data_IF_372609011598
#
_entry.id   IF_372609011598
#
_cell.length_a   1.000
_cell.length_b   1.000
_cell.length_c   1.000
_cell.angle_alpha   90.00
_cell.angle_beta   90.00
_cell.angle_gamma   90.00
#
_symmetry.space_group_name_H-M   'P 1'
#
loop_
_entity.id
_entity.type
_entity.pdbx_description
1 polymer ?
#
# COMPACT_ATOMS: atom_id res chain seq x y z
N UNK A 1 -1.40 17.97 -0.66
CA UNK A 1 -2.00 16.98 -0.39
C UNK A 1 -2.74 16.91 1.33
N UNK A 2 -3.88 17.24 1.04
CA UNK A 2 -4.41 16.87 2.93
C UNK A 2 -5.09 15.71 2.72
N UNK A 3 -4.56 15.27 4.33
CA UNK A 3 -5.12 14.27 4.91
C UNK A 3 -6.82 14.49 5.57
N UNK A 4 -7.60 13.03 5.02
CA UNK A 4 -8.87 13.50 5.60
C UNK A 4 -9.02 11.81 5.96
N UNK A 5 -10.31 11.90 7.06
CA UNK A 5 -10.71 10.92 7.99
C UNK A 5 -11.75 10.67 6.83
N UNK A 6 -11.99 8.77 6.47
CA UNK A 6 -13.41 8.28 6.07
C UNK A 6 -13.60 7.50 6.62
N UNK A 7 -14.70 7.02 6.33
CA UNK A 7 -15.30 5.70 7.41
C UNK A 7 -14.70 4.20 6.12
N UNK A 8 -14.09 3.30 6.57
CA UNK A 8 -13.88 2.10 5.64
C UNK A 8 -14.47 1.05 5.98
N UNK A 9 -15.83 0.76 5.35
CA UNK A 9 -16.53 -0.14 5.45
C UNK A 9 -16.05 -1.38 5.29
N UNK A 10 -15.05 -1.69 4.91
CA UNK A 10 -14.26 -2.85 5.00
C UNK A 10 -13.94 -3.46 6.65
N UNK A 11 -13.03 -2.11 7.62
CA UNK A 11 -12.18 -2.09 8.61
C UNK A 11 -13.36 -1.78 9.74
N UNK A 12 -14.48 -1.24 9.34
CA UNK A 12 -15.17 -0.90 10.41
C UNK A 12 -14.69 0.30 11.07
N UNK A 13 -14.06 1.04 10.68
CA UNK A 13 -13.63 2.30 11.54
C UNK A 13 -13.34 3.50 10.46
N UNK A 14 -12.71 4.47 10.87
CA UNK A 14 -12.28 5.73 10.66
C UNK A 14 -10.61 5.70 10.01
N UNK A 15 -10.81 5.32 8.99
CA UNK A 15 -9.48 5.81 8.43
C UNK A 15 -9.02 7.12 7.74
N UNK A 16 -7.73 7.41 7.89
CA UNK A 16 -6.83 8.58 6.94
C UNK A 16 -6.64 8.15 5.56
N UNK A 17 -6.88 8.75 5.12
CA UNK A 17 -6.48 8.73 3.44
C UNK A 17 -6.07 10.11 2.72
N UNK A 18 -5.46 10.51 2.13
CA UNK A 18 -5.44 11.40 1.20
C UNK A 18 -5.68 10.81 -0.01
N UNK A 19 -6.13 12.21 -0.59
CA UNK A 19 -6.29 12.25 -2.30
C UNK A 19 -5.42 13.22 -3.60
N UNK A 20 -4.75 12.11 -3.93
CA UNK A 20 -3.68 12.91 -5.23
C UNK A 20 -4.46 13.78 -5.78
N UNK A 21 -4.36 14.79 -6.27
CA UNK A 21 -4.39 16.21 -7.37
C UNK A 21 -3.98 15.19 -8.77
N UNK A 22 -5.13 14.92 -9.67
CA UNK A 22 -4.81 14.76 -11.41
C UNK A 22 -3.64 15.57 -11.29
N UNK A 23 -2.74 15.10 -11.99
CA UNK A 23 -1.60 15.40 -13.01
C UNK A 23 -2.00 16.10 -14.15
N UNK A 24 -1.89 17.06 -14.27
CA UNK A 24 -2.70 18.42 -15.24
C UNK A 24 -1.25 17.92 -16.08
N UNK A 25 -0.98 17.33 -17.02
CA UNK A 25 -0.08 16.62 -17.69
C UNK A 25 -0.35 17.85 -19.49
N UNK A 26 -0.13 18.67 -19.72
CA UNK A 26 0.50 19.31 -20.87
C UNK A 26 0.34 18.26 -21.82
N UNK A 27 -0.58 17.56 -22.56
CA UNK A 27 -0.24 16.88 -23.44
C UNK A 27 -1.59 15.92 -23.81
N UNK A 28 -1.58 15.15 -24.90
CA UNK A 28 -2.47 13.96 -25.21
C UNK A 28 -2.41 12.94 -24.74
N UNK A 29 -2.27 12.90 -22.93
CA UNK A 29 -1.40 11.71 -22.36
C UNK A 29 -2.55 11.58 -21.73
N UNK A 30 -2.81 10.49 -21.10
CA UNK A 30 -4.13 9.99 -20.14
C UNK A 30 -3.93 10.78 -18.63
N UNK A 31 -5.24 11.44 -18.77
CA UNK A 31 -5.49 11.84 -17.25
C UNK A 31 -5.87 10.79 -16.70
N UNK A 32 -4.79 11.19 -15.85
CA UNK A 32 -4.60 10.25 -14.32
C UNK A 32 -5.53 10.65 -13.46
N UNK A 33 -7.16 10.05 -12.78
CA UNK A 33 -7.69 10.47 -12.21
C UNK A 33 -7.25 10.57 -10.58
N UNK A 34 -8.03 11.87 -10.10
CA UNK A 34 -7.69 11.73 -8.61
C UNK A 34 -7.73 10.28 -7.66
N UNK A 35 -6.62 9.80 -7.09
CA UNK A 35 -6.44 8.69 -6.81
C UNK A 35 -6.76 8.60 -5.13
N UNK A 36 -7.42 8.01 -4.26
CA UNK A 36 -7.30 8.00 -3.12
C UNK A 36 -6.83 6.83 -2.65
N UNK A 37 -5.87 7.16 -1.83
CA UNK A 37 -4.39 6.48 -0.91
C UNK A 37 -5.06 6.40 0.61
N UNK A 38 -5.20 5.17 0.86
CA UNK A 38 -5.53 5.08 2.43
C UNK A 38 -4.32 4.57 3.02
N UNK A 39 -3.62 5.25 4.18
CA UNK A 39 -2.57 5.67 4.68
C UNK A 39 -2.62 4.65 5.90
N UNK A 40 -3.98 4.03 5.90
CA UNK A 40 -4.17 2.64 7.25
C UNK A 40 -3.94 1.69 6.81
N UNK A 41 -4.11 1.02 5.19
CA UNK A 41 -3.88 -0.04 5.39
C UNK A 41 -2.96 -0.85 5.75
N UNK A 42 -3.09 -2.23 6.24
CA UNK A 42 -2.56 -3.14 6.93
C UNK A 42 -3.15 -4.22 7.41
N UNK A 43 -2.78 -4.61 8.73
CA UNK A 43 -3.27 -6.51 8.72
C UNK A 43 -4.82 -6.63 9.18
N UNK A 44 -5.71 -5.16 9.46
CA UNK A 44 -6.80 -5.57 9.17
C UNK A 44 -7.77 -5.50 7.54
N UNK A 45 -6.75 -5.64 6.71
CA UNK A 45 -7.09 -5.39 5.24
C UNK A 45 -7.81 -6.75 5.01
N UNK A 46 -8.34 -7.27 5.30
CA UNK A 46 -8.97 -9.16 4.91
C UNK A 46 -9.34 -9.22 3.55
N UNK A 47 -10.05 -8.39 2.64
CA UNK A 47 -10.58 -8.27 1.64
C UNK A 47 -9.49 -8.10 0.39
N UNK A 48 -9.45 -8.83 -0.65
CA UNK A 48 -9.21 -8.81 -1.83
C UNK A 48 -9.20 -7.11 -2.68
N UNK A 49 -9.95 -6.58 -1.82
CA UNK A 49 -9.66 -5.02 -2.61
C UNK A 49 -10.31 -3.83 -1.51
N UNK A 50 -10.02 -3.26 -1.83
CA UNK A 50 -9.78 -1.90 -0.93
C UNK A 50 -11.17 -1.03 -1.28
N UNK A 51 -12.01 -0.53 -0.80
CA UNK A 51 -13.31 0.09 -0.90
C UNK A 51 -13.25 1.34 -1.04
N UNK A 52 -11.97 1.96 -0.43
CA UNK A 52 -11.76 3.43 -0.91
C UNK A 52 -11.30 4.19 -2.01
N UNK A 53 -9.99 2.85 -2.66
CA UNK A 53 -9.33 3.16 -3.55
C UNK A 53 -9.62 2.38 -4.80
N UNK A 54 -10.47 1.63 -4.75
CA UNK A 54 -11.06 0.41 -5.81
C UNK A 54 -10.13 0.15 -6.31
N UNK A 55 -8.65 -0.77 -5.36
CA UNK A 55 -8.00 -1.37 -5.98
C UNK A 55 -7.34 -2.41 -4.78
N UNK A 56 -6.34 -3.41 -5.03
CA UNK A 56 -5.96 -4.64 -4.36
C UNK A 56 -4.84 -3.85 -3.27
N UNK A 57 -4.97 -4.57 -1.68
CA UNK A 57 -4.65 -3.92 -0.67
C UNK A 57 -2.80 -3.83 -0.90
N UNK A 58 -2.26 -4.99 -2.03
CA UNK A 58 -0.98 -4.63 -2.72
C UNK A 58 -0.74 -3.54 -3.69
N UNK A 59 -1.27 -3.05 -4.14
CA UNK A 59 -1.69 -1.47 -4.71
C UNK A 59 -2.23 -0.21 -3.71
N UNK A 60 -2.65 -0.23 -3.06
CA UNK A 60 -2.65 0.46 -1.88
C UNK A 60 -1.48 0.75 -1.29
N UNK A 61 -0.62 -0.42 -0.50
CA UNK A 61 0.80 -0.41 0.06
C UNK A 61 2.01 -0.11 -1.15
N UNK A 62 1.72 -0.77 -2.31
CA UNK A 62 2.76 0.16 -3.42
C UNK A 62 2.23 1.19 -3.63
N UNK A 63 1.45 2.14 -3.53
CA UNK A 63 1.06 3.60 -3.65
C UNK A 63 1.52 4.33 -2.43
N UNK A 64 1.81 3.85 -1.80
CA UNK A 64 2.34 4.34 0.18
C UNK A 64 4.14 4.55 -0.45
N UNK A 65 4.03 3.54 -0.80
CA UNK A 65 5.86 3.34 -0.95
C UNK A 65 6.57 3.92 -1.76
N UNK A 66 5.64 4.14 -3.18
CA UNK A 66 6.29 4.76 -4.57
C UNK A 66 6.18 6.45 -4.03
N UNK A 67 5.07 6.89 -3.63
CA UNK A 67 4.66 8.14 -3.31
C UNK A 67 5.35 8.86 -1.58
N UNK A 68 6.26 7.66 -1.29
CA UNK A 68 6.95 8.24 -0.14
C UNK A 68 6.20 8.87 1.30
N UNK A 69 5.09 8.11 1.08
CA UNK A 69 3.86 8.17 2.01
C UNK A 69 4.50 7.79 3.54
N UNK A 70 4.00 8.09 4.67
CA UNK A 70 4.16 7.30 5.95
C UNK A 70 3.53 6.01 6.04
N UNK A 71 4.22 5.17 6.47
CA UNK A 71 3.53 3.76 6.39
C UNK A 71 3.60 3.58 8.59
N UNK A 72 3.27 4.51 9.27
CA UNK A 72 2.91 5.01 10.29
C UNK A 72 1.22 4.06 10.83
N UNK A 73 1.77 3.15 12.00
CA UNK A 73 0.85 1.78 12.21
C UNK A 73 0.86 0.73 11.57
N UNK A 74 1.70 0.57 10.33
CA UNK A 74 2.10 -0.77 9.69
C UNK A 74 2.73 -1.61 10.37
N UNK A 75 2.79 -2.50 10.60
CA UNK A 75 4.08 -3.39 10.64
C UNK A 75 4.96 -4.18 10.27
N UNK A 76 6.15 -3.52 10.76
CA UNK A 76 7.06 -4.05 9.79
C UNK A 76 7.71 -5.74 10.16
N UNK A 77 8.67 -5.92 9.08
CA UNK A 77 9.80 -7.20 9.91
C UNK A 77 11.04 -6.89 8.58
N UNK A 78 12.11 -7.44 9.71
CA UNK A 78 13.59 -7.62 8.67
C UNK A 78 13.49 -8.74 7.78
N UNK A 79 14.01 -8.57 6.32
CA UNK A 79 13.91 -9.46 5.83
C UNK A 79 14.66 -9.58 4.15
N UNK A 80 15.06 -10.25 3.38
CA UNK A 80 15.48 -10.09 1.85
C UNK A 80 14.53 -10.09 1.33
N UNK A 81 14.12 -8.75 0.43
CA UNK A 81 13.40 -8.48 -0.73
C UNK A 81 13.81 -9.53 -2.01
N UNK A 82 12.85 -10.64 -2.41
CA UNK A 82 12.60 -11.29 -3.70
C UNK A 82 13.17 -10.65 -4.93
N UNK A 83 13.06 -9.31 -4.49
CA UNK A 83 12.79 -8.51 -6.33
C UNK A 83 14.14 -7.93 -5.81
N UNK A 84 14.49 -7.09 -5.33
CA UNK A 84 15.97 -6.44 -5.07
C UNK A 84 17.19 -6.95 -4.43
N UNK A 85 16.97 -7.52 -3.92
CA UNK A 85 17.78 -8.68 -3.34
C UNK A 85 18.27 -7.76 -1.81
N UNK A 86 17.80 -6.90 -1.35
CA UNK A 86 18.30 -6.24 -0.34
C UNK A 86 17.53 -6.45 0.77
N UNK A 87 18.50 -7.08 2.03
CA UNK A 87 18.08 -6.59 3.42
C UNK A 87 17.18 -5.62 3.78
N UNK A 88 15.83 -5.31 3.61
CA UNK A 88 15.41 -3.95 4.01
C UNK A 88 14.10 -4.62 5.21
N UNK A 89 13.24 -3.30 5.55
CA UNK A 89 12.47 -3.61 6.27
C UNK A 89 11.01 -3.95 5.17
N UNK A 90 10.37 -5.47 5.32
CA UNK A 90 8.78 -5.24 4.95
C UNK A 90 8.16 -5.02 5.71
N UNK A 91 7.01 -4.17 4.97
CA UNK A 91 5.85 -4.23 5.51
C UNK A 91 4.15 -5.37 5.77
N UNK A 92 4.00 -5.42 6.34
CA UNK A 92 3.08 -6.65 6.35
C UNK A 92 1.77 -6.02 6.59
N UNK A 93 1.01 -6.76 5.45
CA UNK A 93 -0.31 -6.52 5.89
C UNK A 93 -1.44 -7.72 5.18
N UNK A 94 -3.16 -7.56 5.60
CA UNK A 94 -3.86 -8.46 5.24
C UNK A 94 -2.95 -9.67 6.11
N UNK A 95 -3.75 -11.10 5.57
CA UNK A 95 -3.14 -12.30 5.47
C UNK A 95 -2.30 -12.84 4.68
N UNK A 96 -1.22 -12.66 5.29
CA UNK A 96 0.38 -13.13 4.50
C UNK A 96 0.69 -12.20 3.75
N UNK A 97 0.68 -11.02 3.37
CA UNK A 97 1.59 -10.22 2.37
C UNK A 97 2.15 -9.46 2.62
N UNK A 98 3.38 -9.12 2.26
CA UNK A 98 3.85 -8.22 2.58
C UNK A 98 4.81 -7.30 1.08
N UNK A 99 5.56 -5.92 1.55
CA UNK A 99 5.89 -5.29 0.59
C UNK A 99 7.50 -4.88 0.85
N UNK A 100 8.01 -4.53 0.41
CA UNK A 100 9.63 -4.17 0.00
C UNK A 100 9.18 -2.80 0.40
N UNK A 101 10.02 -2.50 1.58
CA UNK A 101 10.08 -0.42 1.54
C UNK A 101 10.82 0.29 0.88
N UNK A 102 11.60 -0.37 0.00
CA UNK A 102 12.86 0.14 -0.66
C UNK A 102 11.98 0.15 -2.37
N UNK A 103 11.54 -0.85 -2.94
CA UNK A 103 11.30 -0.91 -4.06
C UNK A 103 9.80 -1.29 -4.25
N UNK A 104 9.04 -0.96 -3.30
CA UNK A 104 7.81 -1.61 -3.23
C UNK A 104 7.02 -2.98 -3.94
N UNK A 105 8.11 -3.94 -4.24
CA UNK A 105 7.35 -5.37 -4.69
C UNK A 105 6.68 -5.82 -3.82
N UNK A 106 5.47 -6.46 -3.89
CA UNK A 106 4.58 -7.25 -3.26
C UNK A 106 5.42 -8.65 -3.06
N UNK A 107 4.95 -8.95 -2.04
CA UNK A 107 5.39 -10.64 -1.85
C UNK A 107 4.83 -11.13 -0.74
N UNK A 108 4.43 -12.40 -0.63
CA UNK A 108 3.82 -13.57 0.19
C UNK A 108 4.78 -13.44 1.31
N UNK A 109 4.47 -13.53 2.45
CA UNK A 109 5.28 -13.49 4.43
C UNK A 109 4.58 -15.16 4.52
N UNK A 110 6.07 -15.80 4.38
CA UNK A 110 5.68 -16.64 5.28
C UNK A 110 7.11 -17.39 6.41
N UNK A 111 7.03 -18.15 7.39
CA UNK A 111 7.64 -18.43 8.08
C UNK A 111 8.79 -17.45 8.31
N UNK A 112 8.79 -16.42 8.39
CA UNK A 112 10.14 -15.88 8.80
C UNK A 112 10.52 -15.46 7.21
N UNK A 113 9.97 -15.29 6.46
CA UNK A 113 10.80 -14.80 5.28
C UNK A 113 9.79 -14.60 4.10
N UNK A 114 10.01 -13.29 3.38
CA UNK A 114 9.36 -12.99 1.91
C UNK A 114 9.59 -13.70 0.70
N UNK A 115 8.52 -14.31 -0.06
CA UNK A 115 8.43 -15.00 -0.93
C UNK A 115 8.15 -14.40 -1.90
N UNK A 116 8.41 -14.08 -3.46
CA UNK A 116 7.35 -13.51 -5.01
C UNK A 116 6.12 -13.63 -4.87
N UNK A 117 5.57 -12.98 -4.97
CA UNK A 117 4.02 -13.37 -5.53
C UNK A 117 4.10 -13.92 -7.06
N UNK A 118 3.72 -15.08 -7.37
CA UNK A 118 3.31 -16.06 -8.81
C UNK A 118 3.13 -15.47 -9.78
#
# INVERSE_FOLDING_TARGET
MSAHQLLCSACARPVRIIVTAPHEIDGPANLHDAEIICLDVGEQCTGGLCPLGHAEPDAMVARLIRNGLPLDGMRTVRATCPACDLETEMVLYGEGHAACTVCGTPARWVMRHAEPLS
#
